data_IF_794062205716
#
_entry.id   IF_794062205716
#
_cell.length_a   1.000
_cell.length_b   1.000
_cell.length_c   1.000
_cell.angle_alpha   90.00
_cell.angle_beta   90.00
_cell.angle_gamma   90.00
#
_symmetry.space_group_name_H-M   'P 1'
#
loop_
_entity.id
_entity.type
_entity.pdbx_description
1 polymer ?
#
# COMPACT_ATOMS: atom_id res chain seq x y z
N UNK A 1 -22.45 -2.98 -60.10
CA UNK A 1 -22.29 -4.14 -59.51
C UNK A 1 -22.42 -4.63 -58.47
N UNK A 2 -23.87 -5.07 -57.76
CA UNK A 2 -23.98 -5.50 -56.45
C UNK A 2 -24.03 -4.03 -55.14
N UNK A 3 -25.72 -3.72 -55.47
CA UNK A 3 -26.07 -3.04 -54.10
C UNK A 3 -26.71 -4.06 -53.37
N UNK A 4 -26.07 -4.04 -51.99
CA UNK A 4 -26.98 -5.03 -50.83
C UNK A 4 -27.77 -3.71 -50.08
N UNK A 5 -29.13 -3.77 -49.99
CA UNK A 5 -30.14 -3.71 -49.16
C UNK A 5 -30.35 -4.15 -47.99
N UNK A 6 -30.12 -3.61 -46.71
CA UNK A 6 -30.45 -4.28 -45.48
C UNK A 6 -31.74 -3.40 -45.38
N UNK A 7 -33.61 -4.37 -45.06
CA UNK A 7 -34.66 -4.18 -44.59
C UNK A 7 -34.12 -3.85 -42.72
N UNK A 8 -35.62 -2.92 -42.65
CA UNK A 8 -35.72 -2.51 -41.41
C UNK A 8 -37.08 -3.06 -41.13
N UNK A 9 -37.35 -3.87 -40.49
CA UNK A 9 -38.36 -4.87 -39.36
C UNK A 9 -38.39 -4.30 -37.79
N UNK A 10 -40.14 -4.03 -37.75
CA UNK A 10 -40.33 -3.67 -36.26
C UNK A 10 -40.63 -4.85 -35.23
N UNK A 11 -39.76 -4.30 -34.07
CA UNK A 11 -40.55 -5.21 -32.88
C UNK A 11 -41.53 -4.71 -32.31
N UNK A 12 -42.90 -5.61 -31.80
CA UNK A 12 -43.85 -4.96 -31.50
C UNK A 12 -44.02 -5.28 -30.10
N UNK A 13 -44.89 -4.21 -29.79
CA UNK A 13 -45.32 -4.17 -28.16
C UNK A 13 -46.20 -4.63 -27.85
N UNK A 14 -46.13 -5.25 -26.45
CA UNK A 14 -47.19 -5.96 -26.11
C UNK A 14 -47.17 -5.30 -24.62
N UNK A 15 -48.03 -5.20 -24.35
CA UNK A 15 -49.32 -4.50 -23.04
C UNK A 15 -49.58 -5.84 -22.18
N UNK A 16 -49.36 -5.88 -20.87
CA UNK A 16 -49.99 -6.32 -20.32
C UNK A 16 -50.47 -5.13 -19.01
N UNK A 17 -51.58 -5.24 -18.91
CA UNK A 17 -52.88 -5.08 -18.16
C UNK A 17 -53.70 -5.71 -17.26
N UNK A 18 -53.92 -5.10 -15.78
CA UNK A 18 -55.15 -5.64 -14.90
C UNK A 18 -54.40 -7.14 -13.94
N UNK A 19 -54.42 -6.40 -12.76
CA UNK A 19 -55.42 -6.01 -11.71
C UNK A 19 -54.81 -5.49 -9.82
N UNK A 20 -55.95 -4.59 -10.31
CA UNK A 20 -55.93 -4.14 -8.97
C UNK A 20 -57.48 -4.53 -8.20
N UNK A 21 -57.39 -5.03 -7.37
CA UNK A 21 -58.33 -4.64 -6.13
C UNK A 21 -58.04 -4.04 -4.84
N UNK A 22 -58.44 -3.72 -4.11
CA UNK A 22 -58.39 -3.43 -2.48
C UNK A 22 -58.94 -4.29 -1.67
N UNK A 23 -58.32 -4.54 -0.38
CA UNK A 23 -58.84 -4.35 1.02
C UNK A 23 -58.24 -3.47 2.16
N UNK A 24 -58.69 -2.08 2.52
CA UNK A 24 -58.61 -1.93 3.45
C UNK A 24 -57.86 -2.58 5.05
N UNK A 25 -57.11 -1.73 5.99
CA UNK A 25 -57.63 -1.30 7.36
C UNK A 25 -57.49 -2.66 8.29
N UNK A 26 -57.16 -2.61 9.77
CA UNK A 26 -55.95 -1.69 11.05
C UNK A 26 -55.11 -2.28 11.54
N UNK A 27 -53.73 -2.04 11.72
CA UNK A 27 -53.54 -2.00 12.96
C UNK A 27 -53.99 -3.04 14.68
N UNK A 28 -52.88 -3.46 15.34
CA UNK A 28 -51.97 -2.77 15.98
C UNK A 28 -50.74 -3.37 16.38
N UNK A 29 -49.95 -2.55 16.94
CA UNK A 29 -48.32 -2.79 17.20
C UNK A 29 -48.22 -4.06 18.86
N UNK A 30 -47.22 -4.67 18.21
CA UNK A 30 -46.73 -5.73 19.32
C UNK A 30 -45.26 -5.50 19.62
N UNK A 31 -44.29 -4.63 20.15
CA UNK A 31 -43.57 -4.60 20.70
C UNK A 31 -43.29 -6.28 21.60
N UNK A 32 -41.91 -6.77 21.21
CA UNK A 32 -41.34 -7.87 21.67
C UNK A 32 -39.86 -6.94 21.20
N UNK A 33 -39.21 -6.74 22.64
CA UNK A 33 -37.70 -6.75 22.90
C UNK A 33 -36.94 -7.92 22.83
N UNK A 34 -36.07 -8.23 21.75
CA UNK A 34 -35.03 -9.01 21.78
C UNK A 34 -33.93 -9.42 22.37
N UNK A 35 -33.59 -9.56 23.45
CA UNK A 35 -32.43 -9.61 24.57
C UNK A 35 -31.04 -9.47 23.71
N UNK A 36 -30.40 -8.27 23.46
CA UNK A 36 -29.01 -8.44 23.10
C UNK A 36 -27.93 -8.99 24.09
N UNK A 37 -27.67 -9.79 23.74
CA UNK A 37 -26.25 -10.75 24.22
C UNK A 37 -26.22 -11.74 23.79
N UNK A 38 -25.59 -11.66 22.33
CA UNK A 38 -24.74 -12.14 22.41
C UNK A 38 -23.06 -11.17 21.97
N UNK A 39 -22.33 -11.81 22.98
CA UNK A 39 -21.01 -11.41 23.39
C UNK A 39 -20.42 -12.04 22.44
N UNK A 40 -19.79 -11.45 20.91
CA UNK A 40 -19.18 -12.07 20.46
C UNK A 40 -17.86 -12.41 21.52
N UNK A 41 -17.32 -14.14 21.09
CA UNK A 41 -15.72 -14.09 22.30
C UNK A 41 -14.78 -12.90 21.23
N UNK A 42 -13.97 -12.51 21.54
CA UNK A 42 -12.80 -11.62 21.02
C UNK A 42 -12.03 -13.15 20.37
N UNK A 43 -12.11 -13.16 18.87
CA UNK A 43 -11.56 -14.09 18.10
C UNK A 43 -9.98 -13.23 17.88
N UNK A 44 -8.88 -13.60 18.32
CA UNK A 44 -7.35 -13.60 18.25
C UNK A 44 -7.04 -13.57 19.49
N UNK A 45 -7.22 -15.09 19.78
CA UNK A 45 -5.87 -15.96 20.14
C UNK A 45 -5.04 -16.39 18.98
N UNK A 46 -3.98 -15.90 18.89
CA UNK A 46 -2.74 -16.15 17.73
C UNK A 46 -2.24 -17.72 18.47
N UNK A 47 -2.86 -18.65 17.84
CA UNK A 47 -2.50 -20.11 18.13
C UNK A 47 -0.67 -20.17 17.29
N UNK A 48 0.02 -20.23 18.07
CA UNK A 48 1.44 -20.55 17.71
C UNK A 48 1.42 -22.01 17.73
N UNK A 49 1.99 -23.09 16.39
CA UNK A 49 2.21 -24.30 16.25
C UNK A 49 3.42 -24.39 17.44
N UNK A 50 3.96 -25.83 18.03
CA UNK A 50 4.67 -25.58 18.39
C UNK A 50 6.33 -26.38 17.33
N UNK A 51 7.62 -25.77 17.58
CA UNK A 51 8.35 -26.12 16.80
C UNK A 51 8.53 -27.42 16.66
N UNK A 52 8.82 -28.19 15.86
CA UNK A 52 9.53 -29.51 16.07
C UNK A 52 11.07 -29.98 16.43
N UNK A 53 11.45 -30.52 17.23
CA UNK A 53 12.78 -30.42 18.09
C UNK A 53 14.02 -30.93 16.61
N UNK A 54 15.03 -29.59 17.37
CA UNK A 54 16.31 -29.56 16.67
C UNK A 54 16.71 -31.64 16.29
N UNK A 55 17.02 -31.58 15.15
CA UNK A 55 17.75 -33.10 14.93
C UNK A 55 18.89 -32.94 16.27
N UNK A 56 18.88 -33.98 16.65
CA UNK A 56 20.32 -35.06 17.70
C UNK A 56 21.44 -34.54 16.65
N UNK A 57 21.43 -35.70 15.52
CA UNK A 57 22.36 -35.84 14.84
C UNK A 57 21.75 -35.92 13.21
N UNK A 58 22.23 -34.94 12.04
CA UNK A 58 22.33 -34.95 10.73
C UNK A 58 22.78 -36.40 10.15
N UNK A 59 22.60 -36.90 9.12
CA UNK A 59 23.03 -38.34 8.47
C UNK A 59 24.69 -37.83 8.05
N UNK A 60 25.48 -38.36 7.61
CA UNK A 60 26.98 -38.61 7.30
C UNK A 60 26.54 -37.40 5.71
N UNK A 61 25.75 -38.15 5.03
CA UNK A 61 25.83 -37.13 3.74
C UNK A 61 25.23 -35.68 3.76
N UNK A 62 24.01 -35.35 4.78
CA UNK A 62 23.59 -34.38 4.62
C UNK A 62 24.44 -33.69 5.52
N UNK A 63 25.83 -33.73 6.77
CA UNK A 63 26.56 -33.04 7.31
C UNK A 63 27.43 -32.57 6.27
N UNK A 64 28.13 -33.14 5.15
CA UNK A 64 28.35 -33.32 4.56
C UNK A 64 28.70 -31.98 3.40
N UNK A 65 26.91 -31.74 2.62
CA UNK A 65 26.39 -31.15 1.95
C UNK A 65 26.78 -29.90 2.84
N UNK A 66 25.95 -29.97 4.14
CA UNK A 66 25.88 -28.32 4.93
C UNK A 66 27.20 -27.90 5.04
N UNK A 67 28.30 -28.92 5.26
CA UNK A 67 30.20 -27.85 5.48
C UNK A 67 30.50 -27.44 3.89
N UNK A 68 30.01 -28.36 2.76
CA UNK A 68 30.17 -27.88 1.81
C UNK A 68 29.45 -26.86 1.04
N UNK A 69 28.52 -26.84 1.03
CA UNK A 69 27.40 -26.20 0.54
C UNK A 69 26.67 -24.41 0.81
N UNK A 70 26.73 -24.83 2.40
CA UNK A 70 26.67 -23.74 3.36
C UNK A 70 27.50 -23.00 3.97
N UNK A 71 27.93 -23.98 4.86
CA UNK A 71 29.34 -23.22 5.98
C UNK A 71 30.76 -22.96 4.89
N UNK A 72 30.98 -22.95 4.14
CA UNK A 72 31.93 -22.52 3.07
C UNK A 72 31.55 -21.57 2.50
N UNK A 73 30.37 -21.44 2.55
CA UNK A 73 29.56 -20.01 1.65
C UNK A 73 29.32 -19.09 2.18
N UNK A 74 28.69 -19.12 3.28
CA UNK A 74 28.25 -18.37 4.41
C UNK A 74 29.15 -17.05 4.42
N UNK A 75 30.34 -16.71 4.58
CA UNK A 75 30.90 -15.91 4.38
C UNK A 75 31.21 -14.94 3.25
N UNK A 76 30.79 -15.24 2.36
CA UNK A 76 30.56 -15.00 0.76
C UNK A 76 28.98 -14.08 1.20
N UNK A 77 28.34 -15.16 1.14
CA UNK A 77 26.67 -14.65 1.28
C UNK A 77 26.86 -13.68 1.99
N UNK A 78 27.68 -13.46 3.31
CA UNK A 78 27.03 -12.44 4.28
C UNK A 78 28.07 -10.75 3.74
N UNK A 79 28.89 -11.31 3.24
CA UNK A 79 29.66 -9.95 2.58
C UNK A 79 29.09 -9.67 0.88
N UNK A 80 27.96 -10.08 0.44
CA UNK A 80 27.21 -9.87 -0.76
C UNK A 80 25.89 -9.06 -0.09
N UNK A 81 25.05 -9.79 1.03
CA UNK A 81 24.11 -8.68 1.87
C UNK A 81 25.04 -7.62 2.07
N UNK A 82 25.90 -7.51 3.38
CA UNK A 82 26.19 -6.47 3.50
C UNK A 82 26.40 -5.18 2.47
N UNK A 83 27.41 -5.67 1.56
CA UNK A 83 27.70 -5.15 0.41
C UNK A 83 26.55 -4.12 -0.17
N UNK A 84 25.33 -5.34 -0.53
CA UNK A 84 24.21 -4.75 -0.99
C UNK A 84 23.24 -3.68 0.23
N UNK A 85 23.29 -3.93 1.28
CA UNK A 85 22.78 -3.36 2.46
C UNK A 85 23.56 -1.61 2.81
N UNK A 86 24.83 -1.96 2.25
CA UNK A 86 25.94 -0.88 3.02
C UNK A 86 26.16 -0.65 4.47
N UNK A 87 26.12 -1.66 5.05
CA UNK A 87 25.93 -2.38 6.47
C UNK A 87 26.72 -3.49 6.65
N UNK A 88 26.99 -3.96 7.84
CA UNK A 88 27.59 -5.64 7.93
C UNK A 88 26.29 -5.96 8.82
N UNK A 89 26.36 -7.30 8.10
CA UNK A 89 25.15 -8.10 8.19
C UNK A 89 25.64 -9.44 7.91
N UNK A 90 25.03 -10.28 9.05
CA UNK A 90 25.16 -11.83 9.07
C UNK A 90 23.79 -12.78 9.01
N UNK A 91 24.53 -13.80 8.78
CA UNK A 91 23.34 -14.78 8.60
C UNK A 91 22.78 -16.28 9.77
N UNK A 92 21.44 -16.13 10.14
CA UNK A 92 21.75 -16.92 11.05
C UNK A 92 20.89 -18.01 10.60
N UNK A 93 21.12 -19.30 10.45
CA UNK A 93 20.63 -20.85 9.97
C UNK A 93 21.08 -21.71 10.31
N UNK A 94 20.21 -22.67 11.61
CA UNK A 94 20.22 -23.83 12.09
C UNK A 94 19.85 -24.98 11.42
N UNK A 95 21.52 -25.97 10.79
CA UNK A 95 20.88 -26.71 9.63
C UNK A 95 19.71 -28.02 10.90
N UNK A 96 20.33 -28.29 11.82
CA UNK A 96 19.67 -29.26 13.01
C UNK A 96 18.50 -28.65 12.98
N UNK A 97 17.81 -27.64 13.44
CA UNK A 97 16.35 -26.93 13.79
C UNK A 97 15.60 -26.97 12.51
N UNK A 98 16.02 -26.89 11.12
CA UNK A 98 15.73 -26.54 9.83
C UNK A 98 15.35 -28.13 9.27
N UNK A 99 16.33 -28.97 9.36
CA UNK A 99 16.46 -30.29 8.53
C UNK A 99 14.65 -31.46 9.37
N UNK A 100 14.12 -31.21 10.32
CA UNK A 100 13.14 -32.24 10.74
C UNK A 100 12.42 -31.85 9.80
N UNK A 101 12.15 -30.72 9.24
CA UNK A 101 10.60 -30.26 8.64
C UNK A 101 11.20 -30.68 6.92
N UNK A 102 12.17 -31.37 6.70
CA UNK A 102 12.38 -31.91 5.39
C UNK A 102 11.32 -33.14 5.13
N UNK A 103 10.98 -32.52 3.52
CA UNK A 103 9.75 -33.40 2.41
C UNK A 103 11.07 -34.05 2.01
N UNK A 104 10.70 -34.99 0.94
CA UNK A 104 11.03 -36.26 0.22
C UNK A 104 11.33 -35.34 -0.81
N UNK A 105 12.03 -34.23 -0.78
CA UNK A 105 12.49 -33.51 -1.81
C UNK A 105 14.11 -32.72 -1.45
N UNK A 106 14.45 -31.48 -1.76
CA UNK A 106 15.85 -30.69 -1.63
C UNK A 106 16.37 -30.86 -0.81
N UNK A 107 15.40 -30.50 0.82
CA UNK A 107 16.18 -30.26 2.10
C UNK A 107 16.52 -31.72 2.70
N UNK A 108 16.01 -33.04 1.93
CA UNK A 108 16.17 -34.23 2.71
C UNK A 108 17.69 -34.82 2.57
N UNK A 109 18.13 -34.57 1.06
CA UNK A 109 19.28 -34.96 0.91
C UNK A 109 20.86 -33.85 0.55
N UNK A 110 19.98 -32.22 0.44
CA UNK A 110 20.73 -31.16 -0.12
C UNK A 110 20.70 -30.08 1.05
N UNK A 111 20.46 -30.50 1.94
CA UNK A 111 20.46 -28.99 3.20
C UNK A 111 21.05 -27.92 3.01
N UNK A 112 22.43 -28.01 3.06
CA UNK A 112 23.27 -27.18 3.02
C UNK A 112 22.91 -26.12 1.47
N UNK A 113 22.45 -27.11 0.33
CA UNK A 113 22.41 -26.07 -0.53
C UNK A 113 21.01 -25.54 -0.67
N UNK A 114 20.28 -26.07 -0.24
CA UNK A 114 18.83 -25.67 0.60
C UNK A 114 19.01 -24.30 1.16
N UNK A 115 19.53 -23.98 2.27
CA UNK A 115 19.62 -23.22 2.73
C UNK A 115 20.29 -22.15 2.49
N UNK A 116 21.78 -22.19 1.44
CA UNK A 116 22.24 -21.23 0.31
C UNK A 116 21.07 -21.02 -0.17
N UNK A 117 20.10 -21.60 -1.07
CA UNK A 117 19.39 -21.04 -1.98
C UNK A 117 18.50 -20.22 -1.43
N UNK A 118 18.29 -19.92 -0.06
CA UNK A 118 17.08 -18.82 0.57
C UNK A 118 18.09 -17.40 0.86
N UNK A 119 19.07 -17.65 0.82
CA UNK A 119 20.19 -16.70 1.19
C UNK A 119 20.18 -16.02 -0.16
N UNK A 120 20.79 -16.57 -1.14
CA UNK A 120 20.97 -16.22 -2.40
C UNK A 120 19.40 -15.86 -3.22
N UNK A 121 18.19 -16.08 -2.34
CA UNK A 121 16.81 -15.68 -3.13
C UNK A 121 16.57 -14.37 -2.59
N UNK A 122 17.25 -14.14 -1.31
CA UNK A 122 16.85 -12.92 -0.34
C UNK A 122 17.97 -11.72 -1.08
N UNK A 123 19.37 -12.71 -1.10
CA UNK A 123 19.99 -11.34 -1.51
C UNK A 123 19.85 -10.50 -3.24
N UNK A 124 19.16 -11.91 -4.18
CA UNK A 124 18.66 -11.58 -5.78
C UNK A 124 17.24 -10.63 -5.48
N UNK A 125 16.33 -10.63 -4.41
CA UNK A 125 15.19 -9.87 -4.33
C UNK A 125 15.25 -8.68 -3.45
N UNK A 126 16.44 -8.64 -3.16
CA UNK A 126 17.19 -7.02 -2.09
C UNK A 126 17.40 -6.14 -3.29
N UNK A 127 18.34 -7.08 -4.32
CA UNK A 127 18.92 -6.23 -5.38
C UNK A 127 17.91 -5.74 -5.68
N UNK A 128 16.59 -6.77 -6.61
CA UNK A 128 16.37 -6.48 -7.54
C UNK A 128 14.89 -5.38 -6.88
N UNK A 129 14.61 -5.09 -5.52
CA UNK A 129 13.79 -3.88 -5.01
C UNK A 129 14.54 -2.95 -4.29
N UNK A 130 15.85 -3.34 -4.25
CA UNK A 130 16.59 -1.81 -4.39
C UNK A 130 17.11 -0.87 -5.81
N UNK A 131 16.99 -1.53 -6.60
CA UNK A 131 16.86 -1.02 -8.08
C UNK A 131 15.78 -0.53 -8.62
N UNK A 132 14.15 -0.67 -7.74
CA UNK A 132 13.58 -0.44 -8.02
C UNK A 132 13.33 1.01 -6.98
N UNK A 133 13.23 0.97 -6.02
CA UNK A 133 12.85 1.90 -4.53
C UNK A 133 14.37 2.53 -4.47
N UNK A 134 15.53 2.64 -4.95
CA UNK A 134 16.43 3.46 -5.08
C UNK A 134 17.03 3.00 -3.83
N UNK A 135 18.37 3.48 -2.91
CA UNK A 135 19.20 3.39 -1.91
C UNK A 135 18.38 3.60 -0.79
N UNK A 136 17.31 4.50 -0.64
CA UNK A 136 16.28 4.11 0.50
C UNK A 136 15.61 3.31 1.18
N UNK A 137 15.53 2.43 -0.07
CA UNK A 137 15.38 0.78 0.51
C UNK A 137 16.27 0.03 1.43
N UNK A 138 17.20 0.36 1.44
CA UNK A 138 18.24 -0.44 1.97
C UNK A 138 18.41 0.22 3.61
N UNK A 139 18.33 1.97 3.61
CA UNK A 139 18.21 2.44 4.81
C UNK A 139 16.96 1.38 5.50
N UNK A 140 15.44 1.83 4.74
CA UNK A 140 14.58 1.04 5.62
C UNK A 140 15.03 -0.29 6.06
N UNK A 141 14.66 -1.26 5.28
CA UNK A 141 15.81 -2.56 5.91
C UNK A 141 16.36 -2.29 7.07
N UNK A 142 17.59 -1.67 7.07
CA UNK A 142 18.60 -1.49 8.41
C UNK A 142 17.67 -0.91 9.41
N UNK A 143 17.05 0.38 9.01
CA UNK A 143 16.30 0.85 10.42
C UNK A 143 15.54 -0.17 11.08
N UNK A 144 14.49 -0.76 10.29
CA UNK A 144 13.43 -1.67 10.67
C UNK A 144 14.24 -3.36 11.56
N UNK A 145 15.01 -3.55 10.85
CA UNK A 145 16.30 -5.05 10.86
C UNK A 145 17.69 -4.63 11.57
N UNK A 146 17.65 -3.63 12.58
CA UNK A 146 18.60 -3.04 12.98
C UNK A 146 19.37 -3.83 13.83
N UNK A 147 18.96 -5.31 14.17
CA UNK A 147 20.30 -6.14 14.41
C UNK A 147 21.00 -6.83 13.05
N UNK A 148 20.70 -6.29 12.10
CA UNK A 148 21.56 -6.62 11.21
C UNK A 148 21.68 -8.35 10.56
N UNK A 149 20.74 -8.93 10.93
CA UNK A 149 20.90 -10.25 11.19
C UNK A 149 19.43 -10.87 9.83
N UNK A 150 20.38 -11.81 8.62
CA UNK A 150 19.16 -12.30 8.15
C UNK A 150 18.66 -14.29 8.71
N UNK A 151 17.86 -14.57 9.07
CA UNK A 151 17.32 -15.41 9.54
C UNK A 151 16.89 -17.10 8.54
N UNK A 152 16.58 -18.07 8.80
CA UNK A 152 15.76 -18.93 8.66
C UNK A 152 15.08 -20.04 9.10
N UNK A 153 13.82 -20.10 9.50
CA UNK A 153 13.11 -20.48 10.69
C UNK A 153 11.97 -20.95 10.13
N UNK A 154 10.91 -22.26 10.80
CA UNK A 154 9.87 -22.42 10.34
C UNK A 154 8.67 -21.17 10.24
N UNK A 155 7.61 -21.25 10.03
CA UNK A 155 6.82 -20.17 10.07
C UNK A 155 5.88 -21.10 11.29
N UNK A 156 5.83 -20.29 12.57
CA UNK A 156 5.24 -21.10 13.55
C UNK A 156 3.70 -20.84 13.64
N UNK A 157 2.83 -19.88 13.02
CA UNK A 157 1.14 -19.30 12.94
C UNK A 157 0.61 -20.26 12.46
N UNK A 158 -0.77 -20.52 13.24
CA UNK A 158 -1.71 -21.66 12.75
C UNK A 158 -3.38 -20.96 12.80
N UNK A 159 -3.44 -20.59 11.45
CA UNK A 159 -3.00 -20.91 10.27
C UNK A 159 -1.97 -20.48 9.76
N UNK A 160 -1.06 -20.87 9.32
CA UNK A 160 0.49 -20.55 8.55
C UNK A 160 -0.10 -19.77 7.45
N UNK A 161 0.50 -18.20 7.95
CA UNK A 161 0.51 -17.23 6.91
C UNK A 161 1.07 -17.21 5.60
N UNK A 162 1.79 -17.86 5.24
CA UNK A 162 2.63 -18.38 4.16
C UNK A 162 2.25 -19.23 3.47
N UNK A 163 2.13 -19.78 2.27
CA UNK A 163 1.70 -21.26 1.44
C UNK A 163 2.64 -21.94 0.85
N UNK A 164 4.44 -21.10 0.87
CA UNK A 164 5.21 -21.75 0.74
C UNK A 164 6.24 -21.21 1.94
N UNK A 165 6.69 -19.94 1.58
CA UNK A 165 7.66 -19.14 2.69
C UNK A 165 7.63 -17.59 2.01
N UNK A 166 7.80 -16.97 3.04
CA UNK A 166 7.74 -15.67 3.10
C UNK A 166 8.66 -14.87 4.22
N UNK A 167 8.67 -13.60 4.27
CA UNK A 167 9.48 -13.10 5.64
C UNK A 167 8.31 -12.41 6.68
N UNK A 168 9.33 -12.12 7.84
CA UNK A 168 8.83 -10.58 8.50
C UNK A 168 10.31 -9.93 9.24
N UNK A 169 9.46 -8.40 9.82
CA UNK A 169 11.03 -8.62 10.69
C UNK A 169 9.88 -8.45 12.41
N UNK A 170 11.15 -8.89 12.96
CA UNK A 170 11.10 -9.33 14.38
C UNK A 170 11.98 -9.32 15.43
N UNK A 171 12.13 -8.21 16.27
CA UNK A 171 13.25 -8.37 17.39
C UNK A 171 14.26 -7.58 16.55
N UNK A 172 14.10 -7.22 15.52
CA UNK A 172 15.34 -6.22 14.65
C UNK A 172 15.81 -6.79 14.07
N UNK A 173 15.15 -8.28 13.82
CA UNK A 173 15.89 -9.20 12.62
C UNK A 173 14.66 -9.30 11.59
N UNK A 174 15.62 -9.75 10.46
CA UNK A 174 14.79 -10.00 8.69
C UNK A 174 14.79 -11.52 9.07
N UNK A 175 14.14 -11.84 9.20
CA UNK A 175 13.59 -13.47 8.94
C UNK A 175 12.74 -13.90 8.09
N UNK A 176 13.34 -15.27 7.06
CA UNK A 176 13.10 -16.15 6.28
C UNK A 176 11.89 -16.87 6.82
N UNK A 177 10.76 -16.88 6.52
CA UNK A 177 10.20 -18.53 7.43
C UNK A 177 9.56 -19.16 6.45
N UNK A 178 9.92 -20.13 6.40
CA UNK A 178 8.87 -21.05 5.41
C UNK A 178 8.03 -22.11 6.12
N UNK A 179 6.83 -22.41 5.49
CA UNK A 179 5.96 -23.22 6.05
C UNK A 179 6.36 -24.98 6.17
N UNK A 180 5.85 -25.35 7.02
CA UNK A 180 6.65 -26.31 7.75
C UNK A 180 6.62 -27.72 6.81
N UNK A 181 5.85 -27.83 5.93
CA UNK A 181 5.69 -28.60 4.75
C UNK A 181 6.58 -28.47 3.56
N UNK A 182 6.74 -27.07 3.49
CA UNK A 182 7.29 -26.45 1.99
C UNK A 182 8.72 -25.85 2.18
N UNK A 183 9.42 -26.37 3.23
CA UNK A 183 10.81 -26.57 3.23
C UNK A 183 11.65 -27.09 2.02
N UNK A 184 12.39 -25.95 0.92
CA UNK A 184 13.17 -25.66 -0.23
C UNK A 184 12.49 -25.71 -1.05
N UNK A 185 11.25 -25.23 -1.24
CA UNK A 185 10.13 -24.75 -2.27
C UNK A 185 10.25 -23.50 -2.45
N UNK A 186 10.21 -22.91 -3.88
CA UNK A 186 10.83 -21.75 -4.22
C UNK A 186 10.74 -20.72 -3.25
N UNK A 187 11.98 -21.10 -3.11
CA UNK A 187 12.64 -20.09 -2.58
C UNK A 187 13.67 -18.78 -2.13
N UNK A 188 13.44 -18.64 -3.61
CA UNK A 188 13.68 -16.92 -3.88
C UNK A 188 12.52 -16.55 -3.85
N UNK A 189 11.32 -17.06 -3.78
CA UNK A 189 10.16 -16.08 -3.28
C UNK A 189 9.83 -15.47 -1.79
N UNK A 190 10.99 -15.92 -0.70
CA UNK A 190 10.66 -15.27 0.37
C UNK A 190 10.69 -13.93 0.80
N UNK A 191 11.27 -13.07 -0.18
CA UNK A 191 11.55 -11.60 0.35
C UNK A 191 11.09 -11.07 -1.25
N UNK A 192 10.49 -11.48 -2.22
CA UNK A 192 9.63 -10.85 -3.07
C UNK A 192 8.91 -9.92 -2.36
N UNK A 193 8.49 -8.90 -3.66
CA UNK A 193 7.80 -7.44 -2.96
C UNK A 193 6.43 -7.96 -2.37
N UNK A 194 5.90 -8.55 -2.75
CA UNK A 194 4.36 -9.41 -1.91
C UNK A 194 4.70 -10.27 -0.40
N UNK A 195 5.99 -9.67 0.04
CA UNK A 195 6.34 -10.47 0.92
C UNK A 195 6.77 -9.38 2.38
N UNK A 196 7.94 -8.99 1.33
CA UNK A 196 8.85 -8.00 1.94
C UNK A 196 7.97 -6.94 2.40
N UNK A 197 7.90 -5.84 1.30
CA UNK A 197 6.75 -4.59 1.57
C UNK A 197 5.87 -4.71 2.64
N UNK A 198 4.73 -5.56 2.79
CA UNK A 198 4.30 -5.64 4.16
C UNK A 198 5.12 -5.97 4.96
N UNK A 199 5.96 -7.23 5.38
CA UNK A 199 7.00 -7.25 6.65
C UNK A 199 7.30 -5.92 7.21
N UNK A 200 8.37 -4.96 5.90
CA UNK A 200 8.42 -3.58 6.61
C UNK A 200 7.48 -3.13 7.03
N UNK A 201 6.03 -3.04 6.49
CA UNK A 201 5.04 -2.09 6.96
C UNK A 201 4.55 -2.52 8.19
N UNK A 202 4.56 -4.10 8.59
CA UNK A 202 3.88 -4.39 9.75
C UNK A 202 5.09 -4.75 11.05
N UNK A 203 6.34 -4.05 10.22
CA UNK A 203 7.16 -3.79 11.49
C UNK A 203 7.04 -2.36 12.83
N UNK A 204 7.11 -2.39 13.79
CA UNK A 204 7.08 -1.23 14.67
C UNK A 204 8.03 -0.14 14.11
N UNK A 205 7.54 0.78 13.85
CA UNK A 205 8.27 2.21 13.51
C UNK A 205 7.89 3.69 14.03
N UNK A 206 8.63 4.21 14.29
CA UNK A 206 8.10 5.81 14.71
C UNK A 206 7.73 6.26 13.29
N UNK A 207 8.41 6.23 11.81
CA UNK A 207 7.94 6.49 10.78
C UNK A 207 6.65 6.74 10.43
N UNK A 208 6.29 7.92 10.36
CA UNK A 208 5.10 8.07 9.59
C UNK A 208 4.57 7.43 8.30
N UNK A 209 3.45 7.29 8.17
CA UNK A 209 3.03 6.43 6.49
C UNK A 209 3.77 4.33 7.02
N UNK A 210 2.93 4.10 5.89
CA UNK A 210 3.94 2.82 5.00
C UNK A 210 5.37 3.49 4.30
N UNK A 211 5.81 2.25 3.65
CA UNK A 211 6.93 2.45 3.06
C UNK A 211 6.40 2.87 1.69
N UNK A 212 5.55 2.03 1.10
CA UNK A 212 4.62 3.02 -0.25
C UNK A 212 4.76 4.39 -0.55
N UNK A 213 3.77 4.75 0.53
CA UNK A 213 3.48 5.66 0.78
C UNK A 213 5.02 6.96 0.82
N UNK A 214 5.82 6.96 1.85
CA UNK A 214 6.90 7.62 2.06
C UNK A 214 7.74 7.27 0.87
N UNK A 215 7.74 6.23 0.09
CA UNK A 215 8.52 6.25 -1.49
C UNK A 215 7.87 7.00 -2.62
N UNK A 216 6.30 7.04 -2.47
CA UNK A 216 5.73 7.64 -3.42
C UNK A 216 5.56 9.32 -3.44
N UNK A 217 5.92 9.59 -2.12
CA UNK A 217 5.51 10.93 -1.77
C UNK A 217 7.25 11.71 -2.15
N UNK A 218 8.23 10.72 -2.07
CA UNK A 218 9.36 11.27 -2.21
C UNK A 218 9.51 11.13 -3.56
N UNK A 219 9.43 10.12 -4.38
CA UNK A 219 9.75 9.96 -5.94
C UNK A 219 8.63 10.96 -7.11
N UNK A 220 7.07 10.96 -6.35
CA UNK A 220 6.49 11.37 -7.31
C UNK A 220 6.52 13.13 -6.69
N UNK A 221 5.87 13.36 -5.35
CA UNK A 221 5.46 15.08 -5.04
C UNK A 221 6.57 15.73 -4.70
N UNK A 222 7.93 15.24 -3.78
CA UNK A 222 8.62 16.27 -3.40
C UNK A 222 9.13 16.95 -4.31
N UNK A 223 9.84 16.29 -5.71
CA UNK A 223 10.48 16.88 -6.81
C UNK A 223 9.39 17.76 -8.05
N UNK A 224 8.13 17.61 -7.88
CA UNK A 224 7.70 18.46 -9.09
C UNK A 224 6.72 19.33 -7.71
N UNK A 225 5.97 19.35 -6.87
CA UNK A 225 5.48 20.01 -6.17
C UNK A 225 5.65 21.73 -6.36
N UNK A 226 7.36 22.07 -5.87
CA UNK A 226 7.33 23.44 -6.58
C UNK A 226 7.01 24.11 -7.70
N UNK A 227 6.79 23.21 -8.88
CA UNK A 227 6.63 24.05 -9.89
C UNK A 227 4.82 24.11 -9.92
N UNK A 228 4.02 23.37 -9.17
CA UNK A 228 2.75 23.62 -9.33
C UNK A 228 2.02 24.68 -8.54
N UNK A 229 3.42 24.86 -7.21
CA UNK A 229 3.83 26.02 -6.66
C UNK A 229 3.66 27.34 -7.18
N UNK A 230 4.78 27.12 -8.29
CA UNK A 230 4.72 28.51 -9.09
C UNK A 230 3.73 29.12 -10.09
N UNK A 231 3.12 27.75 -10.83
CA UNK A 231 2.46 27.98 -11.62
C UNK A 231 1.40 28.83 -10.75
N UNK A 232 0.58 28.43 -9.86
CA UNK A 232 -0.47 29.10 -8.83
C UNK A 232 -0.17 30.36 -8.07
N UNK A 233 1.18 30.68 -8.03
CA UNK A 233 1.76 31.66 -7.15
C UNK A 233 1.25 33.04 -9.13
N UNK A 234 1.66 32.47 -9.66
CA UNK A 234 1.98 33.35 -11.30
C UNK A 234 0.65 33.59 -11.67
N UNK A 235 -0.65 32.88 -11.81
CA UNK A 235 -2.03 32.74 -11.55
C UNK A 235 -2.65 33.98 -10.54
N UNK A 236 -1.94 33.64 -9.93
CA UNK A 236 -2.44 34.90 -8.06
C UNK A 236 -1.60 36.29 -8.46
N UNK A 237 -1.26 36.41 -9.46
CA UNK A 237 0.16 37.51 -9.27
C UNK A 237 0.94 38.00 -8.37
N UNK A 238 1.14 36.49 -7.36
CA UNK A 238 1.94 36.59 -6.01
C UNK A 238 3.33 36.04 -6.00
N UNK A 239 3.99 36.29 -4.82
CA UNK A 239 5.69 35.18 -5.18
C UNK A 239 5.17 34.03 -4.39
N UNK A 240 5.96 33.36 -4.81
CA UNK A 240 6.36 31.56 -4.31
C UNK A 240 6.36 31.21 -2.75
N UNK A 241 6.88 32.30 -2.15
CA UNK A 241 6.37 32.32 -0.83
C UNK A 241 5.41 32.97 -0.10
N UNK A 242 4.37 33.20 -0.79
CA UNK A 242 3.51 33.59 -0.05
C UNK A 242 2.16 32.84 0.08
N UNK A 243 2.69 32.41 -1.31
CA UNK A 243 1.59 30.78 -1.36
C UNK A 243 1.65 29.55 -0.16
N UNK A 244 0.84 28.98 0.16
CA UNK A 244 0.92 27.80 0.85
C UNK A 244 0.36 26.79 0.56
N UNK A 245 1.24 25.36 -0.08
CA UNK A 245 0.56 23.95 -0.77
C UNK A 245 0.57 23.11 0.74
N UNK A 246 -0.36 22.98 0.92
CA UNK A 246 -0.33 22.14 2.48
C UNK A 246 -1.17 20.77 1.74
N UNK A 247 -0.74 19.62 1.24
CA UNK A 247 -0.82 18.13 0.78
C UNK A 247 -1.43 17.41 2.39
N UNK A 248 -1.17 18.00 3.80
CA UNK A 248 -1.62 17.25 4.81
C UNK A 248 -2.02 15.88 4.74
N UNK A 249 -0.60 15.26 4.62
CA UNK A 249 -0.44 13.65 4.38
C UNK A 249 -1.01 12.84 5.20
N UNK A 250 -0.48 13.52 6.40
CA UNK A 250 -0.63 12.49 7.75
C UNK A 250 -2.51 11.80 8.21
N UNK A 251 -3.31 13.29 8.16
CA UNK A 251 -4.41 13.26 8.38
C UNK A 251 -5.19 12.79 7.03
N UNK A 252 -4.61 12.90 5.61
CA UNK A 252 -5.14 12.15 4.49
C UNK A 252 -5.05 10.50 4.60
N UNK A 253 -3.71 10.11 5.12
CA UNK A 253 -3.49 9.10 4.99
C UNK A 253 -3.86 7.99 6.24
N UNK A 254 -3.87 9.10 7.34
CA UNK A 254 -4.79 8.72 8.49
C UNK A 254 -6.47 8.22 7.91
N UNK A 255 -7.35 9.10 7.39
CA UNK A 255 -8.37 8.61 6.79
C UNK A 255 -8.53 8.12 5.90
N UNK A 256 -7.51 7.28 5.00
CA UNK A 256 -7.68 6.31 3.61
C UNK A 256 -7.12 5.11 4.30
N UNK A 257 -6.43 4.98 5.71
CA UNK A 257 -6.26 3.67 5.97
C UNK A 257 -7.15 3.35 6.76
N UNK A 258 -7.74 4.10 7.46
CA UNK A 258 -9.29 3.94 8.54
C UNK A 258 -10.45 2.88 7.06
N UNK A 259 -10.58 3.92 5.64
CA UNK A 259 -11.53 3.66 5.02
C UNK A 259 -11.84 2.73 4.08
N UNK A 260 -10.29 2.13 3.69
CA UNK A 260 -10.17 1.24 3.02
C UNK A 260 -10.77 1.54 1.61
N UNK A 261 -10.06 2.46 1.00
CA UNK A 261 -10.35 3.01 -0.57
C UNK A 261 -11.00 2.01 -1.46
N UNK A 262 -11.18 2.35 -2.71
CA UNK A 262 -11.59 0.96 -3.76
C UNK A 262 -10.67 0.35 -4.42
N UNK A 263 -9.23 1.17 -4.57
CA UNK A 263 -8.31 1.07 -4.53
C UNK A 263 -7.01 0.30 -3.60
N UNK A 264 -6.92 -0.51 -4.25
CA UNK A 264 -5.94 -1.35 -2.91
C UNK A 264 -4.52 -1.26 -3.02
N UNK A 265 -4.08 -0.50 -4.19
CA UNK A 265 -2.57 0.65 -4.33
C UNK A 265 -2.85 1.91 -4.10
N UNK A 266 -3.70 2.49 -3.36
CA UNK A 266 -3.47 3.58 -3.23
C UNK A 266 -2.58 4.53 -2.94
N UNK A 267 -1.91 3.37 -1.23
CA UNK A 267 -0.70 4.09 -1.07
C UNK A 267 0.70 4.11 -1.64
N UNK A 268 0.46 3.03 -2.36
CA UNK A 268 1.50 3.40 -3.40
C UNK A 268 1.39 4.70 -4.36
N UNK A 269 0.21 5.20 -4.39
CA UNK A 269 0.19 6.61 -5.33
C UNK A 269 -0.04 7.41 -4.50
N UNK A 270 -0.22 7.82 -3.56
CA UNK A 270 -0.03 8.83 -2.69
C UNK A 270 0.08 9.80 -2.97
N UNK A 271 1.73 10.03 -3.31
CA UNK A 271 2.14 11.18 -3.12
C UNK A 271 1.86 11.63 -4.90
N UNK A 272 1.80 10.80 -5.65
CA UNK A 272 1.11 11.00 -6.90
C UNK A 272 -0.28 11.59 -7.10
N UNK A 273 -1.09 10.59 -7.01
CA UNK A 273 -2.60 11.80 -6.38
C UNK A 273 -2.60 12.74 -6.03
N UNK A 274 -1.68 13.34 -4.31
CA UNK A 274 -1.62 14.46 -4.30
C UNK A 274 -1.55 15.48 -4.83
N UNK A 275 0.20 15.27 -5.65
CA UNK A 275 0.53 16.06 -6.59
C UNK A 275 -0.83 16.16 -7.57
N UNK A 276 -1.17 15.53 -8.30
CA UNK A 276 -2.37 15.61 -9.31
C UNK A 276 -3.72 16.12 -9.27
N UNK A 277 -3.84 16.52 -7.34
CA UNK A 277 -4.82 17.28 -6.90
C UNK A 277 -4.33 19.06 -7.02
N UNK A 278 -3.01 19.08 -6.96
CA UNK A 278 -2.63 20.56 -6.77
C UNK A 278 -2.29 20.98 -8.52
N UNK A 279 -2.10 19.86 -9.21
CA UNK A 279 -1.91 20.34 -10.44
C UNK A 279 -3.49 20.71 -11.65
N UNK A 280 -4.35 19.69 -10.91
CA UNK A 280 -5.92 19.90 -11.21
C UNK A 280 -5.86 21.44 -10.56
N UNK A 281 -5.90 21.51 -9.75
CA UNK A 281 -6.09 22.94 -8.97
C UNK A 281 -5.67 23.85 -9.88
N UNK A 282 -4.58 23.88 -10.48
CA UNK A 282 -3.50 25.33 -11.26
C UNK A 282 -4.09 24.70 -12.30
N UNK A 283 -4.76 24.04 -12.83
CA UNK A 283 -5.20 23.85 -14.22
C UNK A 283 -6.88 24.36 -14.46
N UNK A 284 -7.55 24.07 -13.43
CA UNK A 284 -8.56 24.43 -12.98
C UNK A 284 -8.77 26.12 -12.84
N UNK A 285 -7.76 26.60 -12.13
CA UNK A 285 -7.91 28.19 -12.26
C UNK A 285 -7.63 29.07 -13.66
N UNK A 286 -6.59 28.53 -14.28
CA UNK A 286 -6.06 28.47 -15.66
C UNK A 286 -7.00 28.63 -16.82
N UNK A 287 -7.65 27.53 -16.68
CA UNK A 287 -9.26 27.21 -17.10
C UNK A 287 -10.36 28.82 -17.29
N UNK A 288 -10.56 28.53 -16.25
CA UNK A 288 -11.66 29.54 -15.29
C UNK A 288 -10.85 31.26 -15.23
N UNK A 289 -9.25 31.53 -16.29
CA UNK A 289 -9.41 32.60 -16.50
C UNK A 289 -8.34 33.63 -15.13
N UNK A 290 -8.28 33.12 -14.16
CA UNK A 290 -7.76 33.51 -12.87
C UNK A 290 -6.60 34.09 -13.06
N UNK A 291 -5.95 34.35 -13.87
CA UNK A 291 -4.59 34.59 -14.22
C UNK A 291 -5.31 36.08 -15.88
N UNK A 292 -5.93 36.06 -15.92
CA UNK A 292 -6.37 36.58 -17.02
C UNK A 292 -7.87 37.67 -16.64
N UNK A 293 -8.47 37.08 -15.97
CA UNK A 293 -9.28 38.16 -15.51
C UNK A 293 -9.67 38.84 -14.10
N UNK A 294 -9.56 39.88 -13.62
CA UNK A 294 -9.19 40.79 -12.61
C UNK A 294 -10.57 40.67 -11.61
N UNK A 295 -11.35 40.36 -11.76
CA UNK A 295 -12.69 40.37 -11.33
C UNK A 295 -12.06 38.68 -10.17
N UNK A 296 -12.18 37.57 -11.11
CA UNK A 296 -12.14 36.07 -10.67
C UNK A 296 -11.02 35.98 -9.74
N UNK A 297 -9.86 36.95 -9.97
CA UNK A 297 -8.64 36.90 -9.35
C UNK A 297 -8.35 37.09 -8.21
N UNK A 298 -9.16 38.95 -7.88
CA UNK A 298 -9.44 39.48 -6.71
C UNK A 298 -10.72 38.71 -5.86
N UNK A 299 -11.58 38.43 -6.27
CA UNK A 299 -12.37 37.10 -5.42
C UNK A 299 -11.75 36.27 -4.84
N UNK A 300 -11.02 35.65 -5.80
CA UNK A 300 -10.52 34.71 -5.26
C UNK A 300 -9.21 35.10 -4.15
N UNK A 301 -8.30 35.86 -4.04
CA UNK A 301 -7.51 36.14 -3.19
C UNK A 301 -8.37 37.02 -1.96
N UNK A 302 -9.29 37.45 -2.07
CA UNK A 302 -10.00 37.51 -1.42
C UNK A 302 -10.71 36.83 -0.07
N UNK A 303 -11.22 35.72 -0.52
CA UNK A 303 -11.84 34.24 -0.01
C UNK A 303 -10.44 33.13 0.50
N UNK A 304 -9.27 33.44 -0.49
CA UNK A 304 -8.44 32.63 0.15
C UNK A 304 -7.53 33.66 1.05
N UNK A 305 -8.02 34.73 1.75
CA UNK A 305 -7.12 35.67 2.76
C UNK A 305 -5.76 35.06 3.22
N UNK A 306 -5.46 33.85 3.12
CA UNK A 306 -4.25 32.78 4.00
C UNK A 306 -3.32 32.25 2.85
N UNK A 307 -3.38 32.80 1.69
CA UNK A 307 -3.09 32.27 0.33
C UNK A 307 -2.19 30.58 0.97
N UNK A 308 -3.47 29.66 1.54
CA UNK A 308 -3.04 28.47 1.25
C UNK A 308 -4.08 27.80 0.55
N UNK A 309 -3.82 26.82 0.03
CA UNK A 309 -4.08 25.74 -0.22
C UNK A 309 -4.14 23.89 -0.28
N UNK A 310 -4.72 23.55 0.52
CA UNK A 310 -4.51 22.30 1.10
C UNK A 310 -5.27 21.33 0.45
N UNK A 311 -4.91 19.88 0.54
CA UNK A 311 -5.96 18.74 0.11
C UNK A 311 -6.14 18.18 1.57
N UNK A 312 -7.74 17.69 1.43
CA UNK A 312 -8.12 16.85 2.44
C UNK A 312 -9.12 15.75 2.28
N UNK A 313 -9.07 14.62 2.99
CA UNK A 313 -9.90 13.34 2.64
C UNK A 313 -11.10 13.99 3.34
N UNK A 314 -12.41 13.26 2.89
CA UNK A 314 -13.89 13.71 3.83
C UNK A 314 -14.60 12.51 3.67
N UNK A 315 -15.84 12.35 4.08
CA UNK A 315 -16.75 11.60 4.41
C UNK A 315 -17.78 11.96 3.08
N UNK A 316 -18.24 12.91 3.34
CA UNK A 316 -18.85 13.52 1.97
C UNK A 316 -18.63 14.84 1.24
N UNK A 317 -18.96 14.81 -0.49
CA UNK A 317 -18.91 15.71 -0.85
C UNK A 317 -20.17 16.55 -0.89
N UNK A 318 -20.37 17.76 -0.99
CA UNK A 318 -21.80 19.04 -1.11
C UNK A 318 -21.83 19.06 -2.42
N UNK A 319 -21.22 19.29 -3.31
CA UNK A 319 -21.57 19.84 -4.68
C UNK A 319 -21.08 19.28 -5.71
N UNK A 320 -20.39 18.00 -5.16
CA UNK A 320 -19.65 17.02 -6.82
C UNK A 320 -19.63 15.36 -5.88
N UNK A 321 -19.59 14.58 -6.82
CA UNK A 321 -19.73 12.97 -6.64
C UNK A 321 -17.96 13.06 -6.09
N UNK A 322 -17.09 12.85 -7.55
CA UNK A 322 -15.51 12.93 -7.39
C UNK A 322 -14.64 13.38 -6.55
N UNK A 323 -14.59 14.92 -6.96
CA UNK A 323 -13.86 15.87 -5.96
C UNK A 323 -14.65 17.28 -6.41
N UNK A 324 -14.21 17.92 -4.70
CA UNK A 324 -15.10 19.23 -4.92
C UNK A 324 -13.79 20.50 -4.54
N UNK A 325 -13.93 21.79 -4.49
CA UNK A 325 -13.32 22.74 -3.80
C UNK A 325 -14.22 23.32 -2.47
N UNK A 326 -13.75 23.73 -1.53
CA UNK A 326 -14.53 24.86 -0.73
C UNK A 326 -13.39 26.02 0.18
N UNK A 327 -13.82 26.92 0.27
CA UNK A 327 -13.09 27.72 1.06
C UNK A 327 -13.59 27.81 2.28
N UNK A 328 -13.03 27.85 3.48
CA UNK A 328 -13.10 27.40 4.90
C UNK A 328 -11.88 28.31 5.64
N UNK A 329 -12.50 29.53 6.28
CA UNK A 329 -11.36 30.25 7.07
C UNK A 329 -10.36 30.69 6.65
N UNK A 330 -10.66 31.15 5.14
CA UNK A 330 -9.62 31.87 4.06
C UNK A 330 -8.40 31.21 3.66
N UNK A 331 -9.10 29.54 3.73
CA UNK A 331 -7.80 28.30 2.73
C UNK A 331 -9.04 27.93 2.06
N UNK A 332 -8.56 27.41 0.80
CA UNK A 332 -8.81 26.49 -0.48
C UNK A 332 -8.66 25.20 0.24
N UNK A 333 -9.88 24.15 0.15
CA UNK A 333 -9.70 22.95 0.47
C UNK A 333 -10.23 22.49 -0.87
N UNK A 334 -8.90 21.28 -1.31
CA UNK A 334 -9.56 20.67 -2.44
C UNK A 334 -10.17 19.15 -1.21
N UNK A 335 -11.52 18.98 -2.14
CA UNK A 335 -11.54 17.58 -1.27
C UNK A 335 -11.81 16.29 -2.16
N UNK A 336 -11.59 14.90 -1.55
CA UNK A 336 -12.09 13.92 -2.44
C UNK A 336 -12.86 13.24 -1.38
N UNK A 337 -13.46 12.15 -1.61
CA UNK A 337 -13.53 11.11 -0.68
C UNK A 337 -12.80 9.69 -0.79
N UNK A 338 -12.65 8.96 0.51
CA UNK A 338 -11.96 7.53 0.50
C UNK A 338 -11.96 6.63 -1.05
N UNK A 339 -13.30 6.39 -1.11
CA UNK A 339 -13.77 5.67 -2.51
C UNK A 339 -13.28 6.81 -3.92
N UNK A 340 -13.40 7.83 -4.05
CA UNK A 340 -12.77 8.53 -4.96
C UNK A 340 -11.42 9.48 -5.31
N UNK A 341 -11.13 8.74 -4.32
CA UNK A 341 -9.14 9.33 -4.40
C UNK A 341 -8.85 9.06 -5.20
N UNK A 342 -7.98 9.68 -6.00
CA UNK A 342 -7.26 9.54 -7.17
C UNK A 342 -8.17 9.58 -8.61
N UNK A 343 -9.48 9.50 -8.62
CA UNK A 343 -10.52 9.68 -9.95
C UNK A 343 -11.08 11.24 -9.98
N UNK A 344 -10.84 11.63 -11.32
CA UNK A 344 -11.19 12.30 -12.00
C UNK A 344 -10.53 13.65 -11.81
N UNK A 345 -9.14 13.56 -11.05
CA UNK A 345 -8.47 14.55 -10.00
C UNK A 345 -8.45 16.26 -10.66
N UNK A 346 -7.99 16.17 -12.12
CA UNK A 346 -8.35 17.10 -13.01
C UNK A 346 -9.13 17.99 -12.56
N UNK A 347 -10.55 17.73 -12.32
CA UNK A 347 -12.05 18.16 -12.33
C UNK A 347 -12.14 18.71 -10.82
N UNK A 348 -11.12 17.78 -9.94
CA UNK A 348 -11.78 19.07 -8.09
C UNK A 348 -11.80 20.00 -8.28
N UNK A 349 -11.18 20.72 -8.52
CA UNK A 349 -11.75 22.55 -8.71
C UNK A 349 -12.32 23.12 -10.10
N UNK A 350 -12.93 22.28 -11.19
CA UNK A 350 -14.23 22.59 -12.21
C UNK A 350 -15.05 23.63 -11.64
N UNK A 351 -15.66 23.90 -10.36
CA UNK A 351 -16.36 24.41 -9.58
C UNK A 351 -15.64 25.86 -9.03
N UNK A 352 -14.86 26.25 -9.03
CA UNK A 352 -13.78 26.84 -8.63
C UNK A 352 -14.85 28.65 -8.56
N UNK A 353 -15.03 28.99 -9.37
CA UNK A 353 -15.80 30.10 -9.46
C UNK A 353 -17.04 30.15 -8.81
N UNK A 354 -17.85 28.91 -8.40
CA UNK A 354 -19.24 29.19 -8.25
C UNK A 354 -19.08 29.37 -6.77
N UNK A 355 -17.65 29.11 -5.80
CA UNK A 355 -17.28 29.27 -4.34
C UNK A 355 -16.28 30.59 -4.19
N UNK A 356 -16.55 31.47 -5.04
CA UNK A 356 -16.39 32.86 -4.52
C UNK A 356 -17.19 33.56 -4.35
#
# INVERSE_FOLDING_TARGET
MRLLAIKKGPLAVQEVQHLQHHLEHPHPPLFNSIPHSSQLPPLNTSVTMAPLPPAEKLSLAVRKNVRDEWENNKADLEKQLSELLGTEWTVEADPKAIWPYHNDGYAKESLGSCIKAYVEGAIYQIKYLSGRYGSEFATEINDLAHAHVLTLEVEDQDPARFSYNGCEIKDGKLRILFNETCLGTNVDYALQENSLLPALNAAPSDKPFSFHARNSIRQDYEPAIGAVKKDIADLLGKSVDEITINPNFEANFAKLSESKPSLEDWQERLGNFTLKYFEGLAYQMKYQKVGEDELIQEGLLEAVSKNEYALRIVDTLTYDSYGEVVVEDGVLYIQAKPDTFGTNIDYAAQKLVDQL
#
